data_IF_532006996890
#
_entry.id   IF_532006996890
#
_cell.length_a   1.000
_cell.length_b   1.000
_cell.length_c   1.000
_cell.angle_alpha   90.00
_cell.angle_beta   90.00
_cell.angle_gamma   90.00
#
_symmetry.space_group_name_H-M   'P 1'
#
loop_
_entity.id
_entity.type
_entity.pdbx_description
1 polymer ?
#
# COMPACT_ATOMS: atom_id res chain seq x y z
N UNK A 1 12.87 -1.31 18.76
CA UNK A 1 11.49 -1.74 19.68
C UNK A 1 10.28 -0.80 19.40
N UNK A 2 9.57 -0.92 18.49
CA UNK A 2 8.40 -0.14 18.23
C UNK A 2 7.27 0.04 19.38
N UNK A 3 7.17 1.57 19.44
CA UNK A 3 6.39 1.33 20.48
C UNK A 3 5.06 1.37 20.16
N UNK A 4 4.13 0.67 20.12
CA UNK A 4 2.83 0.34 19.86
C UNK A 4 2.14 1.01 21.11
N UNK A 5 1.07 1.62 21.20
CA UNK A 5 0.02 2.18 21.93
C UNK A 5 -1.28 2.16 21.70
N UNK A 6 -2.07 1.99 22.54
CA UNK A 6 -3.70 1.63 22.02
C UNK A 6 -4.28 3.32 22.45
N UNK A 7 -4.84 3.74 21.04
CA UNK A 7 -4.86 5.29 21.03
C UNK A 7 -6.45 5.21 21.54
N UNK A 8 -5.72 6.71 22.69
CA UNK A 8 -6.99 6.84 24.22
C UNK A 8 -6.82 8.36 24.34
N UNK A 9 -7.88 8.80 24.96
CA UNK A 9 -7.74 10.14 25.29
C UNK A 9 -6.99 10.98 26.27
N UNK A 10 -6.62 9.63 27.36
CA UNK A 10 -6.18 9.92 28.40
C UNK A 10 -4.61 10.25 28.27
N UNK A 11 -3.94 9.25 27.72
CA UNK A 11 -2.17 9.77 27.53
C UNK A 11 -2.25 10.11 26.20
N UNK A 12 -3.12 10.26 25.10
CA UNK A 12 -3.23 11.44 23.99
C UNK A 12 -3.68 12.48 23.71
N UNK A 13 -4.31 13.35 24.60
CA UNK A 13 -5.62 14.72 24.46
C UNK A 13 -4.48 15.39 23.28
N UNK A 14 -2.74 15.46 23.81
CA UNK A 14 -1.82 16.88 23.08
C UNK A 14 -1.42 15.99 22.10
N UNK A 15 -2.05 14.53 21.18
CA UNK A 15 -1.02 14.24 20.07
C UNK A 15 -1.08 14.74 19.13
N UNK A 16 -0.50 15.49 18.15
CA UNK A 16 -0.56 15.40 16.92
C UNK A 16 0.61 14.71 15.95
N UNK A 17 -0.24 14.62 14.27
CA UNK A 17 0.27 14.00 13.38
C UNK A 17 0.50 14.98 12.25
N UNK A 18 2.07 14.90 11.70
CA UNK A 18 2.01 15.46 10.43
C UNK A 18 1.65 14.48 9.07
N UNK A 19 0.62 15.11 8.15
CA UNK A 19 -0.68 14.49 7.55
C UNK A 19 0.36 15.34 6.03
N UNK A 20 1.00 15.97 5.59
CA UNK A 20 2.14 16.14 4.61
C UNK A 20 2.35 15.06 4.33
N UNK A 21 3.02 15.00 3.09
CA UNK A 21 4.43 13.68 1.99
C UNK A 21 5.46 14.03 2.74
N UNK A 22 6.11 13.41 2.52
CA UNK A 22 7.75 13.70 2.53
C UNK A 22 8.88 12.26 2.83
N UNK A 23 10.03 12.70 2.66
CA UNK A 23 10.85 11.65 2.79
C UNK A 23 11.43 11.27 4.08
N UNK A 24 11.74 12.31 4.72
CA UNK A 24 11.80 12.53 6.56
C UNK A 24 10.47 12.01 7.29
N UNK A 25 9.52 11.61 6.89
CA UNK A 25 8.47 11.60 7.38
C UNK A 25 7.62 9.87 7.50
N UNK A 26 8.98 9.29 6.68
CA UNK A 26 8.81 7.51 6.35
C UNK A 26 7.69 7.52 5.14
N UNK A 27 7.74 8.25 4.42
CA UNK A 27 7.14 7.80 2.97
C UNK A 27 8.10 7.81 1.68
N UNK A 28 9.75 7.68 2.25
CA UNK A 28 10.82 7.50 1.20
C UNK A 28 11.14 5.46 1.36
N UNK A 29 10.16 5.03 1.10
CA UNK A 29 9.26 3.30 0.63
C UNK A 29 9.49 3.00 -0.76
N UNK A 30 10.15 2.13 -1.56
CA UNK A 30 9.72 1.49 -2.38
C UNK A 30 8.73 0.98 -3.10
N UNK A 31 7.56 0.69 -2.46
CA UNK A 31 6.53 0.07 -2.24
C UNK A 31 5.73 0.40 -1.19
N UNK A 32 4.10 0.03 -1.02
CA UNK A 32 3.36 -0.52 -0.59
C UNK A 32 2.70 -1.71 -0.19
N UNK A 33 2.15 -2.04 0.46
CA UNK A 33 1.58 -3.18 0.52
C UNK A 33 -0.70 -2.59 0.27
N UNK A 34 -1.06 -3.17 -1.02
CA UNK A 34 -2.17 -3.04 -1.36
C UNK A 34 -3.35 -3.96 -1.33
N UNK A 35 -4.76 -3.74 -0.85
CA UNK A 35 -5.75 -4.85 -0.88
C UNK A 35 -6.43 -4.85 -2.43
N UNK A 36 -6.80 -6.16 -2.68
CA UNK A 36 -7.46 -5.91 -4.19
C UNK A 36 -8.86 -4.81 -4.40
N UNK A 37 -9.71 -4.82 -2.92
CA UNK A 37 -10.48 -3.65 -3.04
C UNK A 37 -10.15 -2.49 -3.42
N UNK A 38 -8.27 -2.00 -3.22
CA UNK A 38 -8.20 -0.31 -3.42
C UNK A 38 -7.42 -0.60 -4.73
N UNK A 39 -7.59 -1.80 -5.83
CA UNK A 39 -6.95 -1.95 -6.85
C UNK A 39 -7.34 -1.08 -7.67
N UNK A 40 -8.61 -0.60 -7.99
CA UNK A 40 -9.16 0.17 -8.93
C UNK A 40 -7.92 1.52 -8.81
N UNK A 41 -8.21 2.26 -7.87
CA UNK A 41 -7.57 3.63 -7.27
C UNK A 41 -5.98 3.28 -7.34
N UNK A 42 -5.51 1.98 -6.99
CA UNK A 42 -3.74 2.16 -7.34
C UNK A 42 -3.75 2.07 -8.27
N UNK A 43 -4.48 1.03 -9.40
CA UNK A 43 -3.63 0.96 -10.96
C UNK A 43 -4.19 2.17 -11.87
N UNK A 44 -4.62 3.29 -10.99
CA UNK A 44 -4.68 4.28 -12.03
C UNK A 44 -3.60 5.40 -11.57
N UNK A 45 -2.50 5.17 -11.17
CA UNK A 45 -1.57 5.64 -10.68
C UNK A 45 0.24 4.82 -10.60
N UNK A 46 -0.29 3.93 -10.14
CA UNK A 46 1.17 3.01 -9.67
C UNK A 46 0.80 1.36 -10.40
N UNK A 47 2.18 0.70 -10.71
CA UNK A 47 2.08 -0.94 -11.14
C UNK A 47 1.50 -1.28 -9.97
N UNK A 48 0.99 -2.54 -9.97
CA UNK A 48 0.88 -3.69 -9.06
C UNK A 48 1.20 -4.59 -9.23
N UNK A 49 2.23 -5.14 -8.39
CA UNK A 49 3.30 -6.32 -8.76
C UNK A 49 2.83 -7.15 -7.28
N UNK A 50 3.29 -8.43 -7.32
CA UNK A 50 2.87 -9.70 -6.64
C UNK A 50 4.44 -10.04 -5.58
N UNK A 51 4.30 -10.31 -4.46
CA UNK A 51 5.59 -11.07 -4.14
C UNK A 51 5.40 -12.08 -2.77
N UNK A 52 6.06 -13.31 -3.38
CA UNK A 52 5.78 -14.29 -2.33
C UNK A 52 6.74 -13.86 -1.34
N UNK A 53 5.81 -13.89 0.20
CA UNK A 53 6.42 -13.99 1.60
C UNK A 53 7.37 -15.80 1.55
N UNK A 54 9.00 -15.81 2.00
CA UNK A 54 9.40 -16.81 1.69
C UNK A 54 9.37 -17.43 3.05
N UNK A 55 8.76 -17.45 4.26
CA UNK A 55 8.57 -17.73 5.04
C UNK A 55 7.35 -18.88 5.38
N UNK A 56 6.67 -17.98 4.74
CA UNK A 56 4.95 -18.22 4.48
C UNK A 56 4.82 -18.85 3.20
N UNK A 57 5.27 -18.52 2.27
CA UNK A 57 5.14 -18.88 0.90
C UNK A 57 3.27 -18.02 0.28
N UNK A 58 2.87 -17.60 1.50
CA UNK A 58 1.69 -16.42 0.93
C UNK A 58 2.39 -14.92 -0.35
N UNK A 59 1.39 -15.21 -1.14
CA UNK A 59 1.47 -14.05 -1.91
C UNK A 59 0.61 -12.73 -1.21
N UNK A 60 1.20 -11.46 -1.30
CA UNK A 60 1.10 -10.21 -1.20
C UNK A 60 0.96 -9.19 -2.44
N UNK A 61 0.26 -8.24 -2.77
CA UNK A 61 0.09 -7.16 -3.79
C UNK A 61 0.78 -5.69 -3.33
N UNK A 62 1.84 -5.56 -4.23
CA UNK A 62 2.64 -4.17 -4.15
C UNK A 62 1.99 -3.06 -4.63
N UNK A 63 2.17 -2.08 -4.62
CA UNK A 63 2.00 -0.76 -5.41
C UNK A 63 3.93 -0.08 -5.45
N UNK A 64 4.14 -0.39 -6.39
CA UNK A 64 5.30 0.32 -6.65
C UNK A 64 5.63 2.02 -6.72
N UNK A 65 6.46 2.44 -6.13
CA UNK A 65 6.79 3.77 -6.24
C UNK A 65 8.48 4.31 -7.21
N UNK A 66 9.18 3.26 -6.79
CA UNK A 66 10.56 3.21 -7.12
C UNK A 66 11.09 2.30 -7.56
N UNK A 67 12.42 1.80 -7.49
CA UNK A 67 13.65 0.43 -8.28
C UNK A 67 14.10 0.23 -6.77
N UNK A 68 14.66 1.32 -5.98
CA UNK A 68 15.26 0.87 -4.78
C UNK A 68 15.10 1.14 -3.70
N UNK A 69 15.28 0.17 -2.59
CA UNK A 69 14.17 0.81 -1.18
C UNK A 69 14.57 2.22 -0.89
N UNK A 70 14.28 2.50 0.11
CA UNK A 70 14.15 3.95 0.35
C UNK A 70 13.94 4.77 -0.88
N UNK A 71 13.83 4.65 -1.85
CA UNK A 71 13.35 5.24 -3.25
C UNK A 71 11.57 5.26 -2.99
N UNK A 72 11.08 6.64 -3.26
CA UNK A 72 9.60 7.22 -3.61
C UNK A 72 9.93 7.95 -5.26
N UNK A 73 9.73 7.74 -6.28
CA UNK A 73 9.51 8.77 -7.37
C UNK A 73 8.34 9.08 -7.18
N UNK A 74 6.88 9.70 -6.45
CA UNK A 74 6.35 10.56 -6.72
C UNK A 74 6.42 11.61 -5.06
N UNK A 75 7.19 11.69 -4.38
CA UNK A 75 7.75 12.13 -3.43
C UNK A 75 8.07 13.66 -4.15
N UNK A 76 7.32 14.77 -4.44
CA UNK A 76 7.55 16.22 -4.36
C UNK A 76 9.13 16.52 -3.18
N UNK A 77 9.01 18.17 -2.82
CA UNK A 77 9.82 18.97 -1.50
C UNK A 77 8.40 18.15 -0.28
N UNK A 78 6.96 18.47 -0.57
CA UNK A 78 6.14 18.77 0.49
C UNK A 78 5.27 17.64 -0.09
N UNK A 79 4.85 17.31 -0.71
CA UNK A 79 3.79 17.08 -2.18
C UNK A 79 4.06 15.23 -2.55
N UNK A 80 2.59 14.79 -2.43
CA UNK A 80 2.81 13.07 -3.13
C UNK A 80 1.84 13.70 -4.29
N UNK A 81 2.77 13.40 -5.53
CA UNK A 81 2.80 13.46 -6.64
C UNK A 81 1.64 12.37 -7.32
N UNK A 82 0.61 12.25 -6.96
CA UNK A 82 -0.83 11.34 -7.66
C UNK A 82 -1.86 11.39 -6.45
N UNK A 83 -3.05 10.83 -7.06
CA UNK A 83 -4.34 11.78 -6.17
C UNK A 83 -4.76 10.51 -5.28
N UNK A 84 -3.87 9.65 -5.57
CA UNK A 84 -4.49 8.38 -4.49
C UNK A 84 -2.93 7.91 -4.13
N UNK A 85 -2.89 7.45 -2.39
CA UNK A 85 -2.20 7.03 -1.92
C UNK A 85 -2.95 5.79 -1.20
N UNK A 86 -1.83 4.63 -1.30
CA UNK A 86 -2.60 3.50 -0.73
C UNK A 86 -2.65 3.29 0.71
N UNK A 87 -3.38 2.70 1.06
CA UNK A 87 -4.11 3.24 2.13
C UNK A 87 -3.00 2.09 3.48
N UNK A 88 -2.30 1.37 3.11
CA UNK A 88 -1.05 1.40 4.30
C UNK A 88 0.35 2.35 4.10
N UNK A 89 0.22 3.32 3.23
CA UNK A 89 0.51 4.22 3.72
C UNK A 89 -0.22 5.67 4.24
N UNK A 90 -1.62 5.71 3.95
CA UNK A 90 -2.32 6.30 4.38
C UNK A 90 -2.88 6.61 5.80
N UNK A 91 -2.85 5.59 6.42
CA UNK A 91 -3.33 5.28 7.75
C UNK A 91 -1.71 5.78 8.69
N UNK A 92 -0.80 5.35 8.10
CA UNK A 92 0.36 5.84 9.01
C UNK A 92 0.55 7.11 9.88
N UNK A 93 0.58 7.40 11.21
CA UNK A 93 1.26 6.35 12.41
C UNK A 93 0.06 5.38 12.91
N UNK A 94 -1.15 5.40 12.39
CA UNK A 94 -2.07 4.18 13.00
C UNK A 94 -2.49 2.86 12.47
N UNK A 95 -2.42 2.11 13.37
CA UNK A 95 -2.40 0.73 13.12
C UNK A 95 -3.86 0.07 13.59
N UNK A 96 -4.29 -0.77 13.03
CA UNK A 96 -5.45 -1.47 13.80
C UNK A 96 -5.15 -3.01 14.59
N UNK A 97 -5.15 -2.80 15.94
CA UNK A 97 -5.17 -3.79 16.92
C UNK A 97 -5.98 -4.81 16.91
N UNK A 98 -6.05 -6.16 17.11
CA UNK A 98 -7.39 -6.65 17.95
C UNK A 98 -7.33 -6.83 19.95
N UNK A 99 -7.67 -6.21 20.45
CA UNK A 99 -8.42 -6.49 22.11
C UNK A 99 -7.34 -7.79 22.53
N UNK A 100 -6.78 -7.94 23.20
CA UNK A 100 -5.78 -9.05 23.85
C UNK A 100 -7.20 -10.24 24.39
N UNK A 101 -7.96 -9.33 24.47
CA UNK A 101 -9.59 -10.60 25.22
C UNK A 101 -10.52 -10.63 23.66
N UNK A 102 -10.64 -12.57 23.75
CA UNK A 102 -11.13 -13.12 22.86
C UNK A 102 -12.63 -12.48 22.41
N UNK A 103 -12.47 -11.84 21.35
CA UNK A 103 -13.71 -11.14 20.73
C UNK A 103 -14.08 -10.10 20.65
N UNK A 104 -12.88 -9.47 21.52
CA UNK A 104 -12.60 -7.83 21.35
C UNK A 104 -12.88 -7.09 19.79
N UNK A 105 -13.44 -5.74 19.96
CA UNK A 105 -13.67 -5.12 18.83
C UNK A 105 -12.23 -4.04 18.67
N UNK A 106 -12.14 -4.45 17.50
CA UNK A 106 -10.79 -3.80 17.02
C UNK A 106 -10.46 -2.18 17.46
N UNK A 107 -9.37 -2.31 17.87
CA UNK A 107 -9.28 -0.49 18.50
C UNK A 107 -7.84 -0.45 17.37
N UNK A 108 -8.12 0.98 17.42
CA UNK A 108 -6.84 2.03 16.52
C UNK A 108 -5.86 1.68 17.67
N UNK A 109 -4.76 1.85 16.75
CA UNK A 109 -3.57 1.79 18.01
C UNK A 109 -2.59 2.86 16.93
N UNK A 110 -1.56 2.90 17.78
CA UNK A 110 -0.45 3.91 17.27
C UNK A 110 1.01 3.80 17.38
N UNK A 111 1.52 3.91 16.42
CA UNK A 111 3.26 3.72 16.49
C UNK A 111 3.89 5.25 17.16
N UNK A 112 4.19 5.30 18.20
CA UNK A 112 4.34 6.63 19.16
C UNK A 112 5.98 6.94 18.36
N UNK A 113 6.90 5.55 17.91
CA UNK A 113 8.24 6.08 17.36
C UNK A 113 7.68 6.28 16.22
N UNK A 114 6.69 6.75 14.97
CA UNK A 114 6.78 6.67 13.78
C UNK A 114 7.02 8.66 13.41
N UNK A 115 7.95 8.92 12.89
CA UNK A 115 8.52 10.01 12.09
C UNK A 115 7.60 11.15 11.81
N UNK A 116 6.20 10.51 12.05
CA UNK A 116 4.75 11.42 12.04
C UNK A 116 4.52 12.24 12.83
N UNK A 117 4.65 11.45 14.28
CA UNK A 117 4.33 11.85 15.56
C UNK A 117 4.82 13.28 15.51
N UNK A 118 4.47 14.70 15.59
CA UNK A 118 5.28 15.60 15.60
C UNK A 118 5.37 15.44 17.35
N UNK A 119 6.68 16.74 17.57
CA UNK A 119 7.07 17.07 18.65
C UNK A 119 6.63 18.69 18.35
N UNK A 120 5.70 18.99 19.60
CA UNK A 120 5.37 20.22 20.19
C UNK A 120 4.09 20.90 19.24
N UNK A 121 4.06 22.17 18.58
CA UNK A 121 2.57 22.52 18.05
C UNK A 121 2.58 22.11 16.37
N UNK A 122 3.20 21.24 15.74
CA UNK A 122 3.36 21.04 14.86
C UNK A 122 2.00 20.06 14.35
N UNK A 123 1.76 20.30 12.84
CA UNK A 123 0.81 18.87 12.60
C UNK A 123 -0.56 18.97 13.22
N UNK A 124 -1.46 17.86 13.02
CA UNK A 124 -3.27 18.13 13.29
C UNK A 124 -3.35 17.09 14.45
N UNK A 125 -3.78 17.61 15.59
CA UNK A 125 -4.36 17.09 16.80
C UNK A 125 -5.84 15.96 16.59
N UNK A 126 -4.78 14.84 17.18
CA UNK A 126 -5.76 13.68 16.95
C UNK A 126 -7.43 14.06 17.64
N UNK A 127 -7.18 14.64 18.83
CA UNK A 127 -8.34 14.68 19.67
C UNK A 127 -8.60 16.30 20.17
N UNK A 128 -10.17 16.55 19.75
CA UNK A 128 -9.97 17.61 20.26
C UNK A 128 -10.02 18.46 21.47
N UNK A 129 -10.02 19.44 21.98
CA UNK A 129 -10.10 19.80 23.93
C UNK A 129 -11.06 19.72 24.19
N UNK A 130 -11.94 18.72 24.20
CA UNK A 130 -13.14 18.37 24.81
C UNK A 130 -13.07 16.43 24.99
N UNK A 131 -11.42 16.08 23.97
CA UNK A 131 -11.34 14.88 23.93
C UNK A 131 -12.34 13.70 23.15
N UNK A 132 -12.80 14.62 22.06
CA UNK A 132 -13.30 14.11 21.04
C UNK A 132 -12.88 14.09 19.95
N UNK A 133 -12.84 12.49 18.84
CA UNK A 133 -11.93 12.38 17.66
C UNK A 133 -12.00 13.69 16.93
N UNK A 134 -10.83 14.14 16.28
CA UNK A 134 -11.23 15.43 15.20
C UNK A 134 -11.85 14.73 13.86
N UNK A 135 -11.82 15.16 12.86
CA UNK A 135 -11.74 14.80 11.25
C UNK A 135 -10.96 14.50 10.87
N UNK A 136 -9.56 14.21 11.19
CA UNK A 136 -8.25 13.70 10.91
C UNK A 136 -8.86 11.66 11.85
N UNK A 137 -8.85 11.49 12.82
CA UNK A 137 -8.99 10.53 13.44
C UNK A 137 -10.32 9.63 12.82
N UNK A 138 -11.38 10.44 12.61
CA UNK A 138 -12.57 9.84 12.06
C UNK A 138 -12.18 9.34 10.44
N UNK A 139 -11.60 9.95 9.66
CA UNK A 139 -10.61 9.52 8.40
C UNK A 139 -9.55 8.60 8.51
N UNK A 140 -9.19 8.31 9.45
CA UNK A 140 -8.14 7.23 9.40
C UNK A 140 -8.62 6.15 10.43
N UNK A 141 -9.91 6.48 10.92
CA UNK A 141 -10.14 4.88 11.60
C UNK A 141 -11.66 4.21 10.35
N UNK A 142 -11.97 5.26 9.29
CA UNK A 142 -12.63 4.79 7.81
C UNK A 142 -11.58 3.81 7.10
N UNK A 143 -10.47 4.90 7.41
CA UNK A 143 -9.50 4.04 6.44
C UNK A 143 -9.29 2.77 6.40
N UNK A 144 -8.45 2.67 7.97
CA UNK A 144 -8.13 1.48 8.54
C UNK A 144 -8.99 0.71 8.93
N UNK A 145 -10.52 0.85 8.70
CA UNK A 145 -11.72 -0.95 8.38
C UNK A 145 -11.49 -0.88 7.30
N UNK A 146 -11.44 0.01 6.23
CA UNK A 146 -11.39 -0.28 4.55
C UNK A 146 -9.67 -1.51 4.49
N UNK A 147 -8.63 -1.09 5.10
CA UNK A 147 -7.68 -1.61 4.59
C UNK A 147 -7.87 -3.16 5.93
N UNK A 148 -8.16 -3.15 6.88
CA UNK A 148 -8.07 -4.51 7.61
C UNK A 148 -9.38 -5.56 6.75
N UNK A 149 -10.66 -4.85 6.38
CA UNK A 149 -11.61 -5.77 5.85
C UNK A 149 -10.74 -6.46 4.34
N UNK A 150 -10.09 -5.20 3.58
CA UNK A 150 -9.48 -5.57 3.07
C UNK A 150 -8.61 -7.00 2.60
N UNK A 151 -7.97 -6.62 3.87
CA UNK A 151 -6.62 -7.89 4.46
C UNK A 151 -7.42 -9.34 4.62
N UNK A 152 -8.83 -9.09 5.52
CA UNK A 152 -9.44 -10.19 5.62
C UNK A 152 -9.84 -10.97 4.66
N UNK A 153 -10.20 -10.29 3.38
CA UNK A 153 -10.93 -10.92 1.97
C UNK A 153 -9.49 -11.11 0.76
N UNK A 154 -7.96 -10.64 1.20
CA UNK A 154 -7.53 -10.71 0.53
C UNK A 154 -6.78 -12.05 -0.25
N UNK A 155 -6.86 -12.96 1.47
CA UNK A 155 -6.45 -14.65 1.21
C UNK A 155 -7.10 -15.42 0.35
N UNK A 156 -8.34 -15.42 0.11
CA UNK A 156 -9.39 -15.87 -0.38
C UNK A 156 -9.04 -15.48 -2.21
N UNK A 157 -8.50 -14.05 -2.62
CA UNK A 157 -8.00 -13.71 -3.87
C UNK A 157 -7.09 -14.70 -4.27
N UNK A 158 -6.03 -14.25 -3.24
CA UNK A 158 -4.48 -15.04 -3.51
C UNK A 158 -4.73 -16.74 -3.86
N UNK A 159 -5.27 -17.26 -2.81
CA UNK A 159 -6.09 -18.48 -2.98
C UNK A 159 -6.48 -18.91 -4.37
N UNK A 160 -7.14 -17.80 -5.01
CA UNK A 160 -8.13 -18.10 -6.58
C UNK A 160 -6.79 -17.50 -7.62
N UNK A 161 -6.06 -17.00 -7.33
CA UNK A 161 -4.85 -16.78 -8.02
C UNK A 161 -3.86 -17.77 -8.29
N UNK A 162 -3.37 -18.35 -7.15
CA UNK A 162 -2.67 -19.65 -6.82
C UNK A 162 -3.50 -21.43 -7.32
N UNK A 163 -4.94 -21.16 -7.64
CA UNK A 163 -5.30 -22.20 -7.94
C UNK A 163 -5.70 -22.47 -9.69
N UNK A 164 -5.67 -20.79 -10.35
CA UNK A 164 -5.66 -21.60 -11.24
C UNK A 164 -3.88 -20.87 -12.22
N UNK A 165 -3.18 -20.88 -11.17
CA UNK A 165 -1.87 -20.68 -11.38
C UNK A 165 -1.25 -19.20 -12.55
N UNK A 166 -2.09 -18.16 -11.85
CA UNK A 166 -2.50 -16.88 -12.60
C UNK A 166 -1.13 -15.97 -11.79
N UNK A 167 -0.46 -16.46 -11.57
CA UNK A 167 0.81 -15.79 -10.82
C UNK A 167 1.87 -16.50 -11.72
N UNK A 168 3.09 -15.46 -12.35
CA UNK A 168 4.00 -15.93 -12.96
C UNK A 168 5.54 -14.81 -12.58
N UNK A 169 6.61 -15.20 -12.51
CA UNK A 169 7.80 -14.47 -11.90
C UNK A 169 8.20 -13.45 -13.01
N UNK A 170 8.65 -12.39 -12.67
CA UNK A 170 9.05 -11.33 -13.43
C UNK A 170 10.32 -10.89 -13.45
N UNK A 171 10.84 -10.25 -14.73
CA UNK A 171 12.25 -9.31 -14.35
C UNK A 171 11.94 -8.03 -14.64
N UNK A 172 12.03 -7.04 -14.71
CA UNK A 172 11.96 -6.31 -15.12
C UNK A 172 13.15 -5.13 -15.27
N UNK A 173 14.19 -5.03 -16.63
CA UNK A 173 14.74 -4.37 -16.93
C UNK A 173 14.54 -2.87 -16.66
N UNK A 174 15.35 -2.33 -16.31
CA UNK A 174 14.66 -0.19 -16.39
C UNK A 174 16.16 -0.17 -16.98
N UNK A 175 15.64 0.98 -18.54
CA UNK A 175 16.39 1.30 -19.30
C UNK A 175 16.75 2.93 -18.73
N UNK A 176 18.01 3.17 -18.03
CA UNK A 176 17.91 4.86 -17.61
C UNK A 176 18.74 4.94 -18.47
N UNK A 177 18.97 6.54 -18.52
CA UNK A 177 19.15 7.76 -19.18
C UNK A 177 20.75 7.56 -19.42
N UNK A 178 21.40 7.23 -18.20
CA UNK A 178 22.91 7.07 -18.22
C UNK A 178 23.37 5.92 -18.54
N UNK A 179 23.09 5.25 -19.13
CA UNK A 179 23.22 3.34 -20.04
C UNK A 179 23.41 3.00 -18.51
N UNK A 180 23.00 2.83 -17.43
CA UNK A 180 22.82 2.02 -16.57
C UNK A 180 21.80 1.04 -16.60
N UNK A 181 21.82 0.12 -15.40
CA UNK A 181 20.83 -0.95 -16.01
C UNK A 181 20.31 -1.39 -14.55
N UNK A 182 19.15 -1.22 -14.42
CA UNK A 182 18.82 -1.74 -12.88
C UNK A 182 17.24 -2.70 -13.05
N UNK A 183 17.53 -3.60 -12.04
CA UNK A 183 16.35 -4.59 -12.57
C UNK A 183 16.17 -4.73 -11.15
N UNK A 184 14.75 -5.25 -11.29
CA UNK A 184 13.34 -5.37 -10.50
C UNK A 184 13.24 -6.96 -10.67
N UNK A 185 13.66 -7.23 -9.11
CA UNK A 185 13.31 -9.14 -9.28
C UNK A 185 13.04 -9.55 -7.94
N UNK A 186 12.50 -10.85 -8.03
CA UNK A 186 11.87 -11.30 -6.77
C UNK A 186 10.16 -10.62 -7.03
N UNK A 187 9.52 -10.36 -7.92
CA UNK A 187 7.83 -9.79 -7.96
C UNK A 187 7.39 -11.02 -9.25
N UNK A 188 6.41 -10.97 -8.94
CA UNK A 188 5.58 -11.54 -10.09
C UNK A 188 4.23 -10.87 -10.53
N UNK A 189 4.18 -11.06 -11.99
CA UNK A 189 2.55 -10.57 -12.22
C UNK A 189 1.76 -11.45 -12.67
N UNK A 190 0.37 -11.06 -13.23
CA UNK A 190 -0.63 -11.93 -13.39
C UNK A 190 -0.22 -12.48 -15.26
N UNK A 191 -0.62 -13.88 -15.22
CA UNK A 191 -0.18 -14.52 -16.41
C UNK A 191 -1.18 -14.42 -17.34
N UNK A 192 -0.86 -12.90 -18.33
CA UNK A 192 -2.05 -12.60 -19.24
C UNK A 192 -2.18 -14.05 -20.05
N UNK A 193 -1.71 -14.97 -20.73
CA UNK A 193 -1.56 -16.21 -21.53
C UNK A 193 -2.61 -16.73 -20.48
N UNK A 194 -2.38 -16.96 -19.83
CA UNK A 194 -3.29 -18.16 -19.02
C UNK A 194 -4.46 -17.59 -18.34
N UNK A 195 -4.66 -16.57 -18.36
CA UNK A 195 -5.78 -15.87 -18.23
C UNK A 195 -6.77 -15.45 -19.32
N UNK A 196 -6.04 -15.21 -20.76
CA UNK A 196 -6.67 -15.27 -22.32
C UNK A 196 -7.34 -16.64 -22.52
N UNK A 197 -6.63 -17.89 -21.69
CA UNK A 197 -6.70 -19.41 -22.22
C UNK A 197 -7.92 -20.01 -20.86
N UNK A 198 -7.98 -19.02 -20.32
CA UNK A 198 -9.04 -19.94 -18.85
C UNK A 198 -10.35 -19.92 -20.15
N UNK A 199 -11.20 -21.03 -19.27
CA UNK A 199 -12.35 -21.52 -19.76
C UNK A 199 -13.59 -21.07 -19.19
N UNK A 200 -14.43 -20.96 -19.68
CA UNK A 200 -15.72 -19.87 -19.23
C UNK A 200 -16.58 -20.20 -17.97
N UNK A 201 -16.13 -21.38 -17.19
CA UNK A 201 -16.27 -22.00 -16.17
C UNK A 201 -15.70 -21.26 -15.30
N UNK A 202 -14.25 -21.51 -15.23
CA UNK A 202 -13.02 -20.83 -14.44
C UNK A 202 -13.26 -19.44 -14.63
N UNK A 203 -13.53 -18.63 -15.29
CA UNK A 203 -13.70 -16.85 -15.64
C UNK A 203 -14.87 -16.98 -15.04
N UNK A 204 -15.80 -18.19 -15.22
CA UNK A 204 -17.42 -17.38 -14.64
C UNK A 204 -17.12 -17.56 -12.49
N UNK A 205 -16.15 -18.47 -12.03
CA UNK A 205 -15.97 -18.92 -10.64
C UNK A 205 -15.17 -17.38 -10.13
N UNK A 206 -14.36 -17.47 -11.19
CA UNK A 206 -13.34 -15.82 -11.04
C UNK A 206 -14.67 -14.82 -10.47
N UNK A 207 -15.38 -14.38 -11.76
CA UNK A 207 -16.67 -13.42 -11.57
C UNK A 207 -17.40 -13.20 -10.04
N UNK A 208 -17.83 -14.81 -10.01
CA UNK A 208 -19.16 -15.24 -9.33
C UNK A 208 -18.13 -14.53 -7.41
N UNK A 209 -17.02 -14.67 -7.47
CA UNK A 209 -16.24 -14.62 -6.39
C UNK A 209 -15.38 -13.00 -6.10
N UNK A 210 -16.16 -11.99 -7.30
CA UNK A 210 -15.48 -11.01 -7.16
C UNK A 210 -14.12 -10.95 -7.58
N UNK A 211 -13.29 -11.69 -8.07
CA UNK A 211 -12.02 -11.59 -8.01
C UNK A 211 -11.35 -10.95 -9.78
N UNK A 212 -12.68 -11.44 -10.50
CA UNK A 212 -12.20 -10.99 -12.15
C UNK A 212 -11.60 -9.56 -12.38
N UNK A 213 -12.64 -8.47 -11.19
CA UNK A 213 -11.76 -7.08 -11.37
C UNK A 213 -11.07 -6.51 -10.84
N UNK A 214 -10.59 -7.09 -9.55
CA UNK A 214 -8.62 -6.88 -9.62
C UNK A 214 -7.73 -7.36 -10.27
N UNK A 215 -7.54 -8.58 -10.61
CA UNK A 215 -6.95 -9.36 -11.91
C UNK A 215 -6.48 -8.55 -12.54
N UNK A 216 -7.55 -7.61 -13.39
CA UNK A 216 -7.65 -6.94 -14.48
C UNK A 216 -7.10 -5.51 -14.14
N UNK A 217 -7.48 -4.81 -12.98
CA UNK A 217 -6.83 -3.84 -12.33
C UNK A 217 -5.09 -4.36 -12.20
N UNK A 218 -4.38 -5.16 -11.95
CA UNK A 218 -3.22 -5.61 -11.66
C UNK A 218 -2.57 -5.47 -13.39
N UNK A 219 -3.70 -6.25 -13.98
CA UNK A 219 -3.00 -6.52 -15.65
C UNK A 219 -2.87 -4.50 -15.69
N UNK A 220 -4.16 -3.87 -16.07
CA UNK A 220 -3.85 -2.44 -16.54
C UNK A 220 -2.62 -2.22 -15.64
N UNK A 221 -2.61 -2.35 -14.87
CA UNK A 221 -1.24 -1.14 -13.39
C UNK A 221 -0.14 -1.27 -14.25
N UNK A 222 0.12 -2.33 -15.58
CA UNK A 222 1.38 -2.65 -15.70
C UNK A 222 1.70 -1.05 -16.46
N UNK A 223 0.77 -0.90 -17.05
CA UNK A 223 1.29 -0.04 -18.41
C UNK A 223 1.78 1.71 -17.43
N UNK A 224 1.70 1.67 -15.96
CA UNK A 224 2.71 2.49 -15.46
C UNK A 224 3.67 2.13 -15.15
N UNK A 225 4.33 0.85 -15.18
CA UNK A 225 5.63 0.73 -15.49
C UNK A 225 6.60 1.49 -16.49
N UNK A 226 6.10 2.29 -17.76
CA UNK A 226 7.17 3.17 -18.15
C UNK A 226 6.51 4.65 -17.86
N UNK A 227 5.43 5.08 -16.96
CA UNK A 227 5.49 6.25 -16.29
C UNK A 227 6.93 6.10 -15.27
N UNK A 228 7.10 4.81 -14.34
CA UNK A 228 7.35 5.13 -13.34
C UNK A 228 9.27 5.35 -14.43
N UNK A 229 9.44 4.28 -14.83
CA UNK A 229 10.97 5.42 -15.66
C UNK A 229 11.32 6.03 -16.06
N UNK A 230 10.27 6.87 -16.66
CA UNK A 230 10.04 8.09 -16.80
C UNK A 230 10.18 9.10 -15.64
N UNK A 231 9.68 8.59 -14.92
CA UNK A 231 9.98 9.76 -13.36
C UNK A 231 11.13 9.40 -12.88
N UNK A 232 11.86 7.89 -12.77
CA UNK A 232 13.44 7.78 -12.82
C UNK A 232 14.39 8.66 -13.51
N UNK A 233 14.26 8.59 -14.76
CA UNK A 233 14.74 8.79 -15.77
C UNK A 233 15.07 10.76 -15.15
N UNK A 234 13.78 11.67 -15.16
CA UNK A 234 13.85 12.79 -14.81
C UNK A 234 14.39 13.23 -13.36
N UNK A 235 14.35 12.11 -12.23
CA UNK A 235 15.44 12.63 -10.79
C UNK A 235 16.85 12.29 -11.75
N UNK A 236 16.77 11.19 -11.70
CA UNK A 236 18.62 11.36 -12.43
C UNK A 236 18.76 12.49 -13.25
N UNK A 237 18.18 13.17 -13.74
CA UNK A 237 18.74 14.12 -14.82
C UNK A 237 18.74 15.50 -13.66
N UNK A 238 18.05 15.19 -12.80
CA UNK A 238 17.98 16.24 -11.72
C UNK A 238 19.26 16.41 -10.29
N UNK A 239 19.96 15.15 -10.77
CA UNK A 239 20.77 14.76 -9.67
C UNK A 239 22.42 15.18 -10.10
#
# INVERSE_FOLDING_TARGET
MTSHEVLNTADHAELRVRTEAGSTLGDAVMAALVVPQEFRQVQAHYPIVFRRDAETGEFGALALFGFENGENLFLGEDAWDARYIPLSISVRPFLIGRSRDEGGEAQVHIDMDHPRIAIGEEGTRVFDEHGQSTPLLDEMSEKLGLLHAGYETSEQFFEALARYDLLEPFVFEVPLSNGSKQSLVGFHMINEDKLRSMDADALGALQADGHLMPIFMAVASLSNLTELVVRKNAKEDRG
#
